data_IF_319264449371
#
_entry.id   IF_319264449371
#
_cell.length_a   1.000
_cell.length_b   1.000
_cell.length_c   1.000
_cell.angle_alpha   90.00
_cell.angle_beta   90.00
_cell.angle_gamma   90.00
#
_symmetry.space_group_name_H-M   'P 1'
#
loop_
_entity.id
_entity.type
_entity.pdbx_description
1 polymer ?
#
# COMPACT_ATOMS: atom_id res chain seq x y z
N UNK A 1 -22.58 -8.29 -17.80
CA UNK A 1 -22.01 -8.78 -19.15
C UNK A 1 -20.79 -7.23 -19.09
N UNK A 2 -19.44 -8.11 -19.17
CA UNK A 2 -18.09 -8.99 -20.54
C UNK A 2 -18.53 -8.01 -21.35
N UNK A 3 -17.22 -6.82 -21.85
CA UNK A 3 -15.47 -6.96 -21.43
C UNK A 3 -15.14 -6.05 -22.38
N UNK A 4 -13.55 -5.10 -22.01
CA UNK A 4 -13.48 -4.87 -22.86
C UNK A 4 -11.73 -4.96 -22.84
N UNK A 5 -11.79 -6.26 -24.15
CA UNK A 5 -10.24 -6.61 -24.11
C UNK A 5 -10.28 -6.42 -25.34
N UNK A 6 -8.27 -5.57 -25.45
CA UNK A 6 -8.11 -5.38 -26.40
C UNK A 6 -6.46 -6.40 -26.31
N UNK A 7 -6.74 -6.92 -26.80
CA UNK A 7 -4.87 -7.95 -27.36
C UNK A 7 -5.01 -7.30 -28.24
N UNK A 8 -3.35 -7.04 -28.40
CA UNK A 8 -2.64 -7.30 -29.70
C UNK A 8 -0.86 -7.19 -29.31
N UNK A 9 -0.06 -8.38 -29.92
CA UNK A 9 1.13 -8.62 -30.28
C UNK A 9 1.72 -9.29 -29.43
N UNK A 10 2.42 -10.43 -29.13
CA UNK A 10 3.13 -11.13 -28.12
C UNK A 10 4.30 -10.82 -28.90
N UNK A 11 5.33 -10.65 -27.60
CA UNK A 11 6.66 -11.22 -27.88
C UNK A 11 7.07 -12.07 -26.88
N UNK A 12 7.39 -13.70 -27.18
CA UNK A 12 7.76 -14.77 -26.70
C UNK A 12 9.28 -14.61 -26.18
N UNK A 13 9.65 -13.35 -25.48
CA UNK A 13 11.17 -13.76 -24.42
C UNK A 13 10.57 -15.00 -24.10
N UNK A 14 11.68 -15.63 -24.15
CA UNK A 14 11.99 -17.33 -23.32
C UNK A 14 12.70 -16.14 -22.04
N UNK A 15 11.33 -15.76 -21.17
CA UNK A 15 12.03 -14.81 -20.10
C UNK A 15 12.35 -16.33 -19.18
N UNK A 16 13.59 -16.43 -18.70
CA UNK A 16 14.02 -17.19 -17.72
C UNK A 16 13.29 -16.42 -16.37
N UNK A 17 13.09 -17.69 -15.70
CA UNK A 17 12.36 -17.38 -14.39
C UNK A 17 12.94 -16.22 -13.59
N UNK A 18 12.21 -15.04 -13.47
CA UNK A 18 12.31 -14.26 -12.38
C UNK A 18 12.14 -14.69 -11.24
N UNK A 19 12.81 -15.40 -10.58
CA UNK A 19 12.73 -15.83 -9.19
C UNK A 19 12.51 -14.14 -9.10
N UNK A 20 11.38 -13.75 -8.11
CA UNK A 20 11.44 -12.22 -8.08
C UNK A 20 12.51 -11.86 -6.96
N UNK A 21 13.52 -12.23 -6.76
CA UNK A 21 15.08 -11.82 -5.75
C UNK A 21 14.39 -10.38 -5.40
N UNK A 22 14.17 -10.25 -4.09
CA UNK A 22 14.01 -8.49 -3.66
C UNK A 22 14.81 -7.48 -4.38
N UNK A 23 14.10 -6.77 -5.00
CA UNK A 23 15.30 -5.95 -5.30
C UNK A 23 16.04 -4.64 -4.74
N UNK A 24 17.49 -4.93 -4.61
CA UNK A 24 18.21 -4.27 -3.14
C UNK A 24 17.84 -2.89 -3.29
N UNK A 25 17.97 -2.33 -2.39
CA UNK A 25 17.95 -0.91 -2.17
C UNK A 25 18.58 0.40 -3.19
N UNK A 26 19.78 -0.47 -3.67
CA UNK A 26 20.70 0.20 -4.40
C UNK A 26 20.21 0.03 -5.69
N UNK A 27 19.13 -0.44 -6.41
CA UNK A 27 18.44 -0.33 -7.48
C UNK A 27 17.38 0.07 -7.66
N UNK A 28 17.08 0.82 -7.11
CA UNK A 28 15.70 1.71 -6.76
C UNK A 28 16.48 2.94 -7.39
N UNK A 29 15.65 3.35 -8.15
CA UNK A 29 16.13 5.53 -8.90
C UNK A 29 16.07 6.05 -7.13
N UNK A 30 16.45 7.38 -7.41
CA UNK A 30 16.19 8.42 -6.67
C UNK A 30 15.28 8.65 -6.06
N UNK A 31 14.43 9.26 -7.07
CA UNK A 31 12.84 9.33 -6.63
C UNK A 31 12.30 8.25 -5.57
N UNK A 32 12.55 6.97 -6.21
CA UNK A 32 11.91 5.91 -5.41
C UNK A 32 12.71 5.61 -4.16
N UNK A 33 14.13 6.06 -4.12
CA UNK A 33 14.90 6.23 -2.47
C UNK A 33 14.35 7.34 -1.83
N UNK A 34 14.25 8.71 -2.38
CA UNK A 34 13.56 9.56 -1.29
C UNK A 34 12.57 9.50 -0.85
N UNK A 35 10.91 8.86 -1.58
CA UNK A 35 10.20 8.84 -1.01
C UNK A 35 10.28 7.50 -0.23
N UNK A 36 11.09 6.24 -0.35
CA UNK A 36 11.18 5.14 0.55
C UNK A 36 12.28 5.16 1.59
N UNK A 37 12.52 6.19 1.63
CA UNK A 37 13.44 6.01 2.30
C UNK A 37 13.81 6.14 4.17
N UNK A 38 12.27 6.25 4.93
CA UNK A 38 12.09 5.91 5.84
C UNK A 38 11.89 4.16 6.30
N UNK A 39 11.92 3.39 4.93
CA UNK A 39 12.47 1.85 4.88
C UNK A 39 13.58 1.36 4.38
N UNK A 40 14.40 2.22 4.40
CA UNK A 40 15.67 2.11 3.96
C UNK A 40 16.15 0.66 4.63
N UNK A 41 16.64 0.78 6.07
CA UNK A 41 16.84 0.23 7.14
C UNK A 41 16.60 -1.05 6.64
N UNK A 42 15.09 -1.53 6.66
CA UNK A 42 14.79 -2.22 6.90
C UNK A 42 13.99 -3.10 5.26
N UNK A 43 14.43 -2.47 3.95
CA UNK A 43 14.20 -2.83 3.29
C UNK A 43 14.48 -4.38 2.35
N UNK A 44 15.94 -4.54 2.90
CA UNK A 44 16.09 -5.93 2.57
C UNK A 44 15.26 -7.54 3.77
N UNK A 45 14.61 -6.82 4.93
CA UNK A 45 14.11 -7.66 5.49
C UNK A 45 12.37 -8.17 4.89
N UNK A 46 11.97 -7.09 3.53
CA UNK A 46 10.70 -7.12 3.18
C UNK A 46 10.16 -8.30 2.28
N UNK A 47 9.35 -8.73 1.91
CA UNK A 47 8.94 -10.00 0.96
C UNK A 47 9.01 -9.03 -0.56
N UNK A 48 9.55 -10.29 -1.22
CA UNK A 48 9.35 -9.27 -2.47
C UNK A 48 8.11 -8.35 -2.93
N UNK A 49 6.97 -8.81 -2.21
CA UNK A 49 5.48 -8.56 -2.51
C UNK A 49 5.12 -7.09 -1.97
N UNK A 50 5.80 -6.98 -0.71
CA UNK A 50 6.07 -5.82 -0.21
C UNK A 50 6.59 -4.60 -1.10
N UNK A 51 8.02 -5.06 -1.09
CA UNK A 51 8.92 -4.33 -2.14
C UNK A 51 8.38 -3.85 -3.22
N UNK A 52 7.62 -5.06 -4.29
CA UNK A 52 6.74 -4.35 -5.27
C UNK A 52 6.06 -3.21 -4.83
N UNK A 53 5.16 -3.85 -4.02
CA UNK A 53 3.82 -2.61 -3.89
C UNK A 53 4.19 -1.57 -3.30
N UNK A 54 5.23 -1.24 -2.31
CA UNK A 54 5.83 0.30 -1.76
C UNK A 54 6.83 0.72 -3.71
N UNK A 55 7.21 0.38 -3.92
CA UNK A 55 7.52 0.93 -5.44
C UNK A 55 6.41 1.30 -6.13
N UNK A 56 5.51 0.56 -6.48
CA UNK A 56 4.08 0.91 -6.90
C UNK A 56 3.52 2.01 -6.46
N UNK A 57 3.68 2.52 -5.20
CA UNK A 57 2.81 3.61 -4.21
C UNK A 57 3.88 4.62 -4.94
N UNK A 58 5.42 4.88 -4.96
CA UNK A 58 5.73 6.09 -5.66
C UNK A 58 5.52 6.55 -6.57
N UNK A 59 5.53 5.68 -7.82
CA UNK A 59 4.81 6.06 -9.38
C UNK A 59 4.04 6.89 -9.44
N UNK A 60 3.07 7.16 -8.53
CA UNK A 60 2.28 8.15 -8.09
C UNK A 60 2.55 8.94 -7.13
N UNK A 61 3.28 8.95 -6.71
CA UNK A 61 3.72 10.11 -5.35
C UNK A 61 4.01 11.60 -5.74
N UNK A 62 4.39 11.78 -7.04
CA UNK A 62 4.35 13.27 -7.53
C UNK A 62 3.30 13.90 -7.63
N UNK A 63 1.80 12.44 -8.09
CA UNK A 63 0.37 13.37 -8.23
C UNK A 63 -0.24 13.65 -7.03
N UNK A 64 0.40 12.68 -6.26
CA UNK A 64 -0.64 13.34 -4.40
C UNK A 64 -0.25 14.69 -4.06
N UNK A 65 -1.70 15.13 -4.06
CA UNK A 65 -1.43 16.35 -2.46
C UNK A 65 -0.52 15.98 -1.82
N UNK A 66 -0.22 17.28 -1.38
CA UNK A 66 1.03 17.75 -0.20
C UNK A 66 0.56 17.03 1.40
N UNK A 67 -0.26 17.10 1.39
CA UNK A 67 -1.59 16.56 2.51
C UNK A 67 -1.14 14.60 2.56
N UNK A 68 -1.31 14.07 1.49
CA UNK A 68 -1.25 12.66 1.08
C UNK A 68 0.29 12.15 0.78
N UNK A 69 1.06 12.90 0.54
CA UNK A 69 2.83 12.78 0.55
C UNK A 69 2.97 12.86 1.95
N UNK A 70 2.78 13.94 2.67
CA UNK A 70 2.89 13.78 4.40
C UNK A 70 2.37 12.37 4.68
N UNK A 71 0.76 12.12 4.89
CA UNK A 71 0.27 10.92 5.51
C UNK A 71 0.75 10.02 5.07
N UNK A 72 1.32 9.53 3.86
CA UNK A 72 2.15 8.34 3.14
C UNK A 72 3.57 8.13 3.85
N UNK A 73 4.30 9.01 3.97
CA UNK A 73 5.49 9.14 4.95
C UNK A 73 5.93 8.72 6.04
N UNK A 74 4.82 9.63 7.09
CA UNK A 74 4.03 8.86 8.08
C UNK A 74 3.98 7.38 8.15
N UNK A 75 3.28 6.74 7.59
CA UNK A 75 2.22 5.74 7.15
C UNK A 75 3.98 4.61 7.11
N UNK A 76 5.03 5.62 6.20
CA UNK A 76 6.42 4.46 5.97
C UNK A 76 6.84 4.53 7.02
N UNK A 77 7.17 5.37 7.95
CA UNK A 77 7.84 5.66 9.14
C UNK A 77 7.33 4.51 10.28
N UNK A 78 5.88 4.43 10.41
CA UNK A 78 5.25 3.60 11.39
C UNK A 78 5.67 2.21 10.80
N UNK A 79 5.92 1.72 9.55
CA UNK A 79 5.75 0.50 9.24
C UNK A 79 7.51 0.12 9.22
N UNK A 80 8.38 0.94 9.01
CA UNK A 80 9.88 0.85 9.19
C UNK A 80 10.24 0.33 10.81
N UNK A 81 9.10 0.79 11.70
CA UNK A 81 9.02 0.52 13.26
C UNK A 81 8.12 -1.09 13.16
N UNK A 82 7.69 -1.49 12.71
CA UNK A 82 7.09 -3.06 12.82
C UNK A 82 8.05 -3.94 12.56
N UNK A 83 7.72 -4.99 13.61
CA UNK A 83 8.30 -6.25 13.34
C UNK A 83 7.78 -6.91 12.22
N UNK A 84 8.68 -8.25 11.81
CA UNK A 84 7.91 -9.12 10.99
C UNK A 84 6.15 -9.75 10.99
N UNK A 85 6.21 -10.49 12.40
CA UNK A 85 4.68 -10.75 13.18
C UNK A 85 3.85 -9.38 13.04
N UNK A 86 4.28 -8.47 13.21
CA UNK A 86 3.28 -7.18 13.35
C UNK A 86 2.95 -6.51 11.79
N UNK A 87 3.69 -6.54 11.32
CA UNK A 87 3.15 -6.70 9.52
C UNK A 87 2.33 -7.79 9.33
N UNK A 88 2.64 -8.75 9.43
CA UNK A 88 1.63 -9.51 9.26
C UNK A 88 0.20 -9.31 9.68
N UNK A 89 0.06 -9.82 11.15
CA UNK A 89 -0.98 -9.15 11.94
C UNK A 89 -1.58 -7.78 11.44
N UNK A 90 -0.89 -6.67 10.60
CA UNK A 90 -1.38 -5.54 9.79
C UNK A 90 -2.27 -5.98 9.06
N UNK A 91 -1.31 -7.13 7.98
CA UNK A 91 -1.92 -7.39 6.95
C UNK A 91 -3.22 -8.09 6.67
N UNK A 92 -3.79 -9.07 8.11
CA UNK A 92 -4.62 -10.02 8.58
C UNK A 92 -5.41 -8.88 8.69
N UNK A 93 -5.71 -8.27 9.47
CA UNK A 93 -6.73 -6.87 9.92
C UNK A 93 -6.88 -5.97 8.80
N UNK A 94 -5.90 -5.85 7.56
CA UNK A 94 -6.56 -4.99 6.58
C UNK A 94 -7.08 -5.81 5.91
N UNK A 95 -6.64 -7.30 5.57
CA UNK A 95 -7.67 -8.24 4.83
C UNK A 95 -9.28 -8.06 5.48
N UNK A 96 -9.02 -8.34 6.52
CA UNK A 96 -10.28 -8.65 7.42
C UNK A 96 -11.39 -7.69 6.91
N UNK A 97 -10.85 -6.13 7.24
CA UNK A 97 -11.42 -4.93 6.69
C UNK A 97 -11.73 -4.22 5.25
N UNK A 98 -10.93 -5.10 4.51
CA UNK A 98 -11.48 -4.74 3.07
C UNK A 98 -12.39 -5.51 2.47
N UNK A 99 -12.65 -6.97 3.21
CA UNK A 99 -13.87 -7.56 3.06
C UNK A 99 -15.16 -6.77 3.50
N UNK A 100 -15.24 -5.97 4.19
CA UNK A 100 -15.82 -5.39 4.83
C UNK A 100 -16.95 -4.74 3.60
N UNK A 101 -18.53 -4.87 3.68
CA UNK A 101 -18.97 -4.45 2.35
C UNK A 101 -19.24 -2.18 2.49
N UNK A 102 -19.05 -2.11 1.55
CA UNK A 102 -18.93 -0.61 1.56
C UNK A 102 -20.21 -0.24 1.94
N UNK A 103 -21.55 -0.47 2.24
CA UNK A 103 -22.58 -0.33 2.42
C UNK A 103 -22.49 -0.21 4.11
N UNK A 104 -22.20 -1.82 4.79
CA UNK A 104 -21.60 -1.26 6.01
C UNK A 104 -20.58 -0.33 6.54
N UNK A 105 -19.72 0.15 5.81
CA UNK A 105 -19.05 1.37 5.96
C UNK A 105 -19.50 2.53 6.15
N UNK A 106 -20.69 2.85 5.36
CA UNK A 106 -20.95 3.95 5.21
C UNK A 106 -22.27 3.93 6.46
N UNK A 107 -22.87 2.53 6.66
CA UNK A 107 -23.73 2.53 7.55
C UNK A 107 -23.06 3.45 9.11
N UNK A 108 -21.98 2.48 9.36
CA UNK A 108 -20.75 2.81 10.41
C UNK A 108 -20.30 4.69 10.62
N UNK A 109 -20.01 5.22 9.39
CA UNK A 109 -19.89 6.86 9.04
C UNK A 109 -21.08 7.21 9.47
N UNK A 110 -22.33 6.91 9.00
CA UNK A 110 -23.47 7.36 9.50
C UNK A 110 -23.60 7.56 10.91
N UNK A 111 -23.58 6.00 11.72
CA UNK A 111 -23.73 6.19 12.96
C UNK A 111 -23.11 6.98 13.85
N UNK A 112 -21.54 7.36 13.02
CA UNK A 112 -20.44 8.22 13.88
C UNK A 112 -20.54 9.40 13.70
N UNK A 113 -21.68 10.41 12.85
CA UNK A 113 -21.39 10.95 12.53
C UNK A 113 -23.08 11.53 13.46
N UNK A 114 -24.09 10.41 13.19
CA UNK A 114 -25.34 10.87 14.24
C UNK A 114 -25.08 10.98 15.93
N UNK A 115 -23.59 10.01 15.77
CA UNK A 115 -23.50 10.16 17.81
C UNK A 115 -22.61 11.92 18.07
N UNK A 116 -22.39 12.07 16.96
CA UNK A 116 -21.04 13.49 17.00
C UNK A 116 -22.12 14.77 17.19
N UNK A 117 -23.55 14.64 16.16
CA UNK A 117 -24.15 15.59 15.92
C UNK A 117 -25.47 15.22 17.08
N UNK A 118 -25.35 14.06 18.43
CA UNK A 118 -26.10 14.37 19.44
C UNK A 118 -25.48 14.76 20.77
N UNK A 119 -24.95 15.45 21.04
CA UNK A 119 -24.74 16.00 22.43
C UNK A 119 -25.73 16.03 23.55
N UNK A 120 -26.85 15.79 23.30
CA UNK A 120 -27.37 15.45 24.50
C UNK A 120 -27.89 14.07 25.11
N UNK A 121 -26.80 13.22 24.72
CA UNK A 121 -26.94 11.81 25.86
C UNK A 121 -25.94 11.87 26.63
N UNK A 122 -25.64 12.93 27.61
CA UNK A 122 -25.19 13.18 28.94
C UNK A 122 -26.31 13.24 30.19
#
# INVERSE_FOLDING_TARGET
MRHLSKQIIAAIALALPLSAVAAPWSSLNTAQQNVLSPLAATWESLSDKEQQSFIGITKSYDKLPPEKQHRLHEQLEAWGKLTPAQRESAREKFTAFSKVPHEKREAVKQMVREQQTNPAAQ
#
